data_IF_059354730388
#
_entry.id   IF_059354730388
#
_cell.length_a   1.000
_cell.length_b   1.000
_cell.length_c   1.000
_cell.angle_alpha   90.00
_cell.angle_beta   90.00
_cell.angle_gamma   90.00
#
_symmetry.space_group_name_H-M   'P 1'
#
loop_
_entity.id
_entity.type
_entity.pdbx_description
1 polymer ?
#
# COMPACT_ATOMS: atom_id res chain seq x y z
N UNK A 1 -16.32 3.26 -13.56
CA UNK A 1 -14.94 3.24 -14.91
C UNK A 1 -13.68 2.79 -14.19
N UNK A 2 -13.10 1.54 -14.32
CA UNK A 2 -11.70 1.30 -13.55
C UNK A 2 -11.21 2.05 -13.38
N UNK A 3 -10.06 1.77 -12.31
CA UNK A 3 -9.55 0.58 -11.29
C UNK A 3 -9.78 0.45 -10.46
N UNK A 4 -10.44 -0.81 -10.24
CA UNK A 4 -10.36 -1.55 -8.96
C UNK A 4 -8.50 -1.37 -8.35
N UNK A 5 -7.62 -1.41 -9.80
CA UNK A 5 -5.99 -1.04 -8.77
C UNK A 5 -5.62 -0.71 -10.40
N UNK A 6 -5.16 1.25 -10.36
CA UNK A 6 -4.03 1.47 -11.30
C UNK A 6 -2.99 0.88 -11.62
N UNK A 7 -2.88 1.01 -12.82
CA UNK A 7 -1.55 0.21 -13.86
C UNK A 7 -0.14 -0.29 -13.07
N UNK A 8 -0.01 0.94 -11.61
CA UNK A 8 1.02 0.92 -10.75
C UNK A 8 0.24 0.04 -9.75
N UNK A 9 -0.91 0.21 -9.22
CA UNK A 9 -1.22 -1.09 -8.13
C UNK A 9 -0.72 -2.37 -8.33
N UNK A 10 -1.46 -2.53 -10.45
CA UNK A 10 -1.11 -3.86 -10.47
C UNK A 10 0.21 -4.03 -10.68
N UNK A 11 0.98 -3.09 -10.84
CA UNK A 11 2.79 -4.06 -11.48
C UNK A 11 3.11 -3.96 -10.04
N UNK A 12 2.43 -3.61 -8.71
CA UNK A 12 3.27 -3.95 -7.16
C UNK A 12 2.39 -5.02 -6.67
N UNK A 13 1.39 -6.03 -7.13
CA UNK A 13 0.91 -6.85 -7.05
C UNK A 13 1.37 -7.67 -7.35
N UNK A 14 2.14 -7.58 -9.18
CA UNK A 14 2.43 -8.70 -9.43
C UNK A 14 3.89 -8.84 -9.41
N UNK A 15 4.93 -7.47 -8.69
CA UNK A 15 6.02 -7.73 -8.20
C UNK A 15 5.96 -8.64 -7.03
N UNK A 16 4.91 -7.94 -6.30
CA UNK A 16 4.39 -8.94 -4.52
C UNK A 16 4.24 -10.04 -5.09
N UNK A 17 3.98 -11.11 -6.33
CA UNK A 17 3.55 -12.17 -5.95
C UNK A 17 4.85 -12.93 -6.89
N UNK A 18 5.75 -12.33 -7.29
CA UNK A 18 7.05 -12.79 -7.40
C UNK A 18 7.75 -12.64 -6.43
N UNK A 19 7.68 -12.16 -5.39
CA UNK A 19 8.94 -12.23 -4.23
C UNK A 19 8.38 -13.00 -3.15
N UNK A 20 7.07 -13.03 -3.14
CA UNK A 20 6.69 -14.21 -2.25
C UNK A 20 6.79 -15.71 -3.23
N UNK A 21 6.43 -16.25 -4.52
CA UNK A 21 7.25 -17.11 -4.88
C UNK A 21 9.00 -17.49 -4.61
N UNK A 22 9.53 -16.05 -4.72
CA UNK A 22 11.19 -16.21 -4.67
C UNK A 22 11.21 -16.61 -2.66
N UNK A 23 10.27 -16.51 -1.81
CA UNK A 23 10.69 -16.49 -0.73
C UNK A 23 10.05 -18.18 -0.05
N UNK A 24 9.15 -18.88 -1.59
CA UNK A 24 8.59 -19.78 -0.97
C UNK A 24 7.64 -19.93 -0.10
N UNK A 25 6.41 -18.68 0.28
CA UNK A 25 5.66 -18.21 0.74
C UNK A 25 4.17 -18.47 -0.16
N UNK A 26 3.28 -18.59 0.48
CA UNK A 26 2.17 -19.17 -0.35
C UNK A 26 1.38 -17.58 -0.75
N UNK A 27 0.42 -17.08 -1.72
CA UNK A 27 -0.12 -16.21 -1.35
C UNK A 27 -1.70 -16.33 -0.87
N UNK A 28 -1.49 -14.76 -0.31
CA UNK A 28 -2.22 -15.11 1.41
C UNK A 28 -3.78 -15.12 0.73
N UNK A 29 -4.71 -15.69 1.43
CA UNK A 29 -6.11 -15.52 0.99
C UNK A 29 -7.16 -14.19 0.97
N UNK A 30 -7.15 -13.41 0.56
CA UNK A 30 -8.21 -12.37 0.07
C UNK A 30 -8.94 -11.85 1.59
N UNK A 31 -9.17 -10.77 1.95
CA UNK A 31 -10.04 -10.63 2.76
C UNK A 31 -11.29 -10.51 2.09
N UNK A 32 -12.46 -10.82 2.65
CA UNK A 32 -13.87 -10.94 2.40
C UNK A 32 -14.12 -9.44 2.66
N UNK A 33 -14.38 -8.12 1.83
CA UNK A 33 -14.86 -6.94 2.15
C UNK A 33 -14.91 -6.25 1.06
N UNK A 34 -15.95 -5.57 1.34
CA UNK A 34 -16.86 -4.94 -0.01
C UNK A 34 -15.99 -3.91 -0.03
N UNK A 35 -15.27 -3.38 -1.41
CA UNK A 35 -15.00 -2.07 -1.51
C UNK A 35 -15.60 -1.41 -2.19
N UNK A 36 -14.92 0.21 -2.08
CA UNK A 36 -16.14 1.31 -2.60
C UNK A 36 -15.92 0.98 -4.57
N UNK A 37 -16.73 1.15 -5.19
CA UNK A 37 -16.49 1.22 -6.24
C UNK A 37 -16.14 2.15 -7.09
N UNK A 38 -15.88 3.45 -6.26
CA UNK A 38 -14.96 4.51 -6.77
C UNK A 38 -13.69 5.01 -6.07
N UNK A 39 -12.53 5.01 -5.58
CA UNK A 39 -11.66 5.84 -4.97
C UNK A 39 -11.84 7.44 -4.24
N UNK A 40 -11.79 7.61 -3.18
CA UNK A 40 -11.92 8.94 -3.13
C UNK A 40 -10.42 9.51 -2.80
N UNK A 41 -10.34 10.51 -2.48
CA UNK A 41 -8.84 11.58 -2.45
C UNK A 41 -8.61 11.01 -0.56
N UNK A 42 -9.35 10.23 0.03
CA UNK A 42 -8.97 9.72 1.32
C UNK A 42 -8.08 8.32 1.00
N UNK A 43 -8.93 7.57 -0.16
CA UNK A 43 -8.54 6.24 -0.74
C UNK A 43 -7.17 6.66 -1.14
N UNK A 44 -6.71 7.32 -1.92
CA UNK A 44 -5.42 7.69 -2.53
C UNK A 44 -4.81 8.05 -1.32
N UNK A 45 -5.02 8.67 -0.65
CA UNK A 45 -3.87 9.16 0.70
C UNK A 45 -3.18 8.07 1.25
N UNK A 46 -3.98 7.15 1.24
CA UNK A 46 -3.15 5.87 2.16
C UNK A 46 -2.38 5.36 1.35
N UNK A 47 -3.08 4.97 0.01
CA UNK A 47 -2.42 4.02 -1.19
C UNK A 47 -1.20 4.59 -1.84
N UNK A 48 -1.01 6.30 -1.95
CA UNK A 48 0.03 6.72 -2.24
C UNK A 48 0.96 7.33 -0.58
N UNK A 49 0.72 7.39 0.15
CA UNK A 49 1.32 7.44 1.32
C UNK A 49 2.06 6.07 1.66
N UNK A 50 1.64 5.06 1.73
CA UNK A 50 2.03 3.87 1.77
C UNK A 50 3.73 3.61 0.83
N UNK A 51 3.77 4.24 -0.18
CA UNK A 51 5.25 4.51 -1.41
C UNK A 51 6.34 5.04 -0.75
N UNK A 52 5.76 6.51 0.18
CA UNK A 52 6.85 6.75 1.36
C UNK A 52 7.37 5.28 2.14
N UNK A 53 6.95 4.83 2.66
CA UNK A 53 7.45 3.69 3.44
C UNK A 53 8.22 2.92 3.02
N UNK A 54 7.25 2.37 1.88
CA UNK A 54 8.39 1.55 0.83
C UNK A 54 9.84 1.72 0.50
N UNK A 55 9.84 3.17 0.37
CA UNK A 55 11.25 4.28 -0.22
C UNK A 55 12.12 3.49 1.24
N UNK A 56 11.58 3.72 2.36
CA UNK A 56 12.45 3.63 3.60
C UNK A 56 12.49 2.07 3.85
N UNK A 57 11.67 1.50 3.58
CA UNK A 57 11.86 -0.28 3.78
C UNK A 57 13.09 -0.71 2.89
N UNK A 58 13.00 -0.19 1.99
CA UNK A 58 13.72 -1.13 0.57
C UNK A 58 15.21 -0.46 1.57
N UNK A 59 15.58 0.41 1.73
CA UNK A 59 16.43 0.95 2.59
C UNK A 59 17.22 0.17 3.74
N UNK A 60 16.51 0.48 4.54
CA UNK A 60 16.74 -0.92 5.38
C UNK A 60 16.75 -2.44 5.09
N UNK A 61 16.13 -2.90 4.15
CA UNK A 61 15.93 -4.12 3.84
C UNK A 61 17.71 -4.54 3.04
N UNK A 62 18.57 -3.75 2.30
CA UNK A 62 19.47 -3.13 1.35
C UNK A 62 20.48 -3.50 2.72
N UNK A 63 20.44 -2.62 3.43
CA UNK A 63 21.37 -2.18 4.53
C UNK A 63 21.08 -3.38 5.69
N UNK A 64 20.70 -4.22 5.72
CA UNK A 64 20.60 -5.46 6.82
C UNK A 64 20.75 -6.58 6.39
N UNK A 65 19.97 -6.92 5.24
CA UNK A 65 19.69 -8.21 4.14
C UNK A 65 20.05 -7.78 2.65
N UNK A 66 21.53 -7.64 2.13
CA UNK A 66 21.40 -7.49 0.74
C UNK A 66 21.18 -8.09 -0.15
N UNK A 67 21.02 -9.67 0.20
CA UNK A 67 21.17 -10.65 -0.62
C UNK A 67 19.33 -11.08 -0.27
N UNK A 68 18.59 -10.52 0.29
CA UNK A 68 17.34 -10.59 0.76
C UNK A 68 16.26 -9.55 -0.43
N UNK A 69 17.19 -8.33 -0.51
CA UNK A 69 16.68 -7.26 -1.11
C UNK A 69 16.69 -7.45 -2.88
N UNK A 70 17.72 -8.33 -2.94
CA UNK A 70 18.16 -8.44 -4.23
C UNK A 70 16.95 -9.80 -4.57
N UNK A 71 17.14 -10.48 -4.03
CA UNK A 71 16.15 -11.89 -4.17
C UNK A 71 14.33 -11.91 -3.99
N UNK A 72 14.23 -10.65 -2.86
CA UNK A 72 12.74 -10.79 -2.52
C UNK A 72 12.27 -9.42 -2.21
N UNK A 73 13.08 -8.24 -3.03
CA UNK A 73 12.63 -7.11 -2.97
C UNK A 73 11.40 -6.52 -3.92
N UNK A 74 11.17 -7.31 -5.53
CA UNK A 74 11.37 -6.75 -5.80
C UNK A 74 9.71 -5.54 -5.86
N UNK A 75 8.41 -6.07 -4.72
CA UNK A 75 7.32 -4.73 -4.48
C UNK A 75 7.73 -3.57 -4.09
N UNK A 76 8.96 -3.75 -3.30
CA UNK A 76 9.48 -2.70 -2.35
C UNK A 76 10.51 -1.58 -3.22
N UNK A 77 10.74 -2.18 -4.34
CA UNK A 77 11.22 -0.96 -5.31
C UNK A 77 10.38 -0.64 -6.23
N UNK A 78 9.14 -1.66 -6.98
CA UNK A 78 8.71 -1.13 -7.32
C UNK A 78 7.29 -0.03 -6.66
N UNK A 79 7.14 -0.34 -5.49
CA UNK A 79 6.57 0.77 -4.38
C UNK A 79 7.08 1.81 -4.12
N UNK A 80 8.53 2.09 -4.31
CA UNK A 80 9.00 3.70 -4.20
C UNK A 80 9.15 4.56 -5.39
N UNK A 81 8.08 4.31 -6.37
CA UNK A 81 7.82 5.73 -6.77
C UNK A 81 7.03 6.86 -6.24
N UNK A 82 7.31 7.52 -6.00
CA UNK A 82 6.75 8.51 -5.09
C UNK A 82 6.29 9.64 -6.39
N UNK A 83 5.91 9.62 -7.52
CA UNK A 83 5.14 10.48 -8.43
C UNK A 83 3.75 11.10 -8.05
N UNK A 84 3.07 9.83 -7.66
CA UNK A 84 1.79 10.16 -7.43
C UNK A 84 1.31 10.58 -5.85
N UNK A 85 2.73 10.53 -5.41
CA UNK A 85 2.28 11.35 -3.68
C UNK A 85 2.75 12.66 -3.91
N UNK A 86 3.42 13.06 -4.72
CA UNK A 86 4.00 14.64 -4.82
C UNK A 86 2.86 15.26 -6.14
N UNK A 87 1.66 14.48 -6.96
CA UNK A 87 0.77 15.05 -7.26
C UNK A 87 -0.22 15.24 -6.40
N UNK A 88 -0.34 13.86 -5.69
CA UNK A 88 -1.77 14.02 -4.60
C UNK A 88 -1.42 15.08 -3.45
N UNK A 89 -0.10 15.50 -3.24
CA UNK A 89 0.42 16.49 -1.74
C UNK A 89 -0.27 17.60 -2.53
N UNK A 90 0.54 17.85 -4.13
CA UNK A 90 0.13 18.94 -4.04
C UNK A 90 -1.23 19.37 -5.06
N UNK A 91 -1.73 18.69 -4.94
CA UNK A 91 -3.24 18.88 -5.48
C UNK A 91 -4.10 19.24 -3.90
N UNK A 92 -4.03 18.30 -2.74
CA UNK A 92 -4.14 18.82 -1.34
C UNK A 92 -3.68 19.96 -0.62
N UNK A 93 -2.86 20.34 -1.29
CA UNK A 93 -1.78 21.74 -0.51
C UNK A 93 -2.78 23.14 -1.32
N UNK A 94 -3.08 22.64 -2.72
CA UNK A 94 -4.35 23.68 -3.56
C UNK A 94 -5.67 23.54 -3.58
N UNK A 95 -6.06 23.02 -2.59
CA UNK A 95 -7.44 22.84 -2.19
C UNK A 95 -7.78 23.73 -1.29
N UNK A 96 -7.82 25.13 -1.75
CA UNK A 96 -8.02 26.17 -0.60
C UNK A 96 -9.61 26.63 -0.10
N UNK A 97 -10.44 25.62 -0.87
CA UNK A 97 -11.54 26.34 -0.61
C UNK A 97 -12.45 25.42 0.43
N UNK A 98 -11.78 23.99 1.01
CA UNK A 98 -12.45 23.71 1.82
C UNK A 98 -13.67 22.64 1.08
N UNK A 99 -14.10 22.78 0.20
CA UNK A 99 -14.97 22.06 -0.25
C UNK A 99 -15.40 20.31 -0.58
N UNK A 100 -14.38 20.11 0.08
CA UNK A 100 -14.16 18.64 0.15
C UNK A 100 -14.63 18.08 1.87
N UNK A 101 -15.88 17.88 2.14
CA UNK A 101 -16.37 17.06 3.44
C UNK A 101 -15.14 16.29 4.06
N UNK A 102 -14.23 17.36 5.19
CA UNK A 102 -13.45 16.58 5.84
C UNK A 102 -13.26 15.50 6.43
N UNK A 103 -14.29 15.48 7.20
CA UNK A 103 -15.18 14.30 7.85
C UNK A 103 -15.39 13.00 6.77
N UNK A 104 -15.89 13.06 5.49
CA UNK A 104 -15.71 11.97 4.94
C UNK A 104 -14.72 11.41 4.50
N UNK A 105 -13.62 12.18 4.02
CA UNK A 105 -12.48 12.01 3.58
C UNK A 105 -11.16 11.10 4.39
N UNK A 106 -11.08 11.82 5.45
CA UNK A 106 -11.41 11.03 7.11
C UNK A 106 -11.53 10.17 7.40
N UNK A 107 -12.96 9.85 7.02
CA UNK A 107 -13.38 8.21 7.17
C UNK A 107 -12.92 7.35 6.07
N UNK A 108 -12.92 7.55 5.03
CA UNK A 108 -12.31 6.85 4.17
C UNK A 108 -10.55 6.49 4.16
N UNK A 109 -10.00 7.51 4.70
CA UNK A 109 -8.78 7.05 5.16
C UNK A 109 -8.50 6.10 6.08
N UNK A 110 -9.17 5.98 7.19
CA UNK A 110 -9.33 5.53 8.26
C UNK A 110 -9.88 3.78 7.78
N UNK A 111 -10.56 4.06 7.05
CA UNK A 111 -11.25 3.25 6.65
C UNK A 111 -10.13 2.03 5.85
N UNK A 112 -9.38 2.44 4.80
CA UNK A 112 -7.91 1.98 4.11
C UNK A 112 -7.16 1.32 5.21
N UNK A 113 -6.62 2.67 5.91
CA UNK A 113 -5.63 1.42 7.36
C UNK A 113 -6.09 0.81 7.84
N UNK A 114 -7.91 0.79 8.31
CA UNK A 114 -7.97 -0.65 9.04
C UNK A 114 -8.02 -2.02 7.95
N UNK A 115 -8.14 -2.06 6.80
CA UNK A 115 -7.97 -2.77 5.68
C UNK A 115 -6.80 -3.34 5.90
N UNK A 116 -5.35 -2.38 5.96
CA UNK A 116 -4.55 -2.81 6.08
C UNK A 116 -3.60 -3.85 7.46
N UNK A 117 -4.77 -3.15 8.72
CA UNK A 117 -4.46 -3.72 9.97
C UNK A 117 -5.26 -5.29 9.94
N UNK A 118 -6.30 -5.39 9.53
CA UNK A 118 -6.88 -6.38 9.01
C UNK A 118 -6.48 -7.73 8.69
N UNK A 119 -5.64 -7.53 7.03
CA UNK A 119 -5.29 -8.09 6.36
C UNK A 119 -4.12 -8.30 7.15
N UNK A 120 -3.13 -7.49 8.04
CA UNK A 120 -1.85 -7.92 8.48
C UNK A 120 -2.44 -8.83 9.76
N UNK A 121 -3.62 -8.92 10.34
CA UNK A 121 -3.62 -9.83 11.38
C UNK A 121 -4.35 -11.16 10.95
N UNK A 122 -4.72 -11.15 9.33
CA UNK A 122 -5.14 -12.36 8.58
C UNK A 122 -4.19 -13.01 8.53
N UNK A 123 -2.59 -12.74 8.43
CA UNK A 123 -1.13 -13.06 8.51
C UNK A 123 -0.80 -13.67 9.29
N UNK A 124 -0.29 -14.62 9.70
CA UNK A 124 -0.10 -15.69 10.67
C UNK A 124 1.43 -15.04 11.52
N UNK A 125 1.97 -13.63 10.88
CA UNK A 125 2.48 -13.03 11.55
C UNK A 125 2.16 -12.14 12.70
N UNK A 126 0.85 -12.06 12.79
CA UNK A 126 0.09 -11.61 14.02
C UNK A 126 0.40 -12.48 14.91
N UNK A 127 0.47 -14.41 14.68
CA UNK A 127 0.38 -14.62 15.75
C UNK A 127 1.57 -15.57 16.46
N UNK A 128 2.71 -15.13 15.67
CA UNK A 128 4.66 -15.33 15.79
C UNK A 128 4.35 -14.11 16.96
N UNK A 129 4.30 -13.46 17.23
CA UNK A 129 4.64 -11.73 17.91
C UNK A 129 3.48 -11.97 19.04
N UNK A 130 2.78 -12.87 19.48
CA UNK A 130 2.14 -13.37 20.60
C UNK A 130 2.53 -14.21 21.24
N UNK A 131 3.46 -14.84 21.03
CA UNK A 131 4.09 -16.40 21.32
C UNK A 131 5.35 -15.77 22.43
#
# INVERSE_FOLDING_TARGET
MRPLLDAGSLARADALREDLGSLDMPCPEPLGVELPTQASIGHRYVLEGSRLGSTVLIRELIARAPAMAERAGAYLRESANIEGWKQLSTDLQNDHDGRDKEASIIGDALFVFGLFERAWRATGSAQTKAG
#
